data_IF_783780725364
#
_entry.id   IF_783780725364
#
_cell.length_a   1.000
_cell.length_b   1.000
_cell.length_c   1.000
_cell.angle_alpha   90.00
_cell.angle_beta   90.00
_cell.angle_gamma   90.00
#
_symmetry.space_group_name_H-M   'P 1'
#
loop_
_entity.id
_entity.type
_entity.pdbx_description
1 polymer ?
#
# COMPACT_ATOMS: atom_id res chain seq x y z
N UNK A 1 14.32 32.82 -12.52
CA UNK A 1 13.47 30.85 -12.31
C UNK A 1 14.90 30.34 -12.32
N UNK A 2 14.02 29.67 -10.97
CA UNK A 2 15.59 28.51 -10.65
C UNK A 2 14.80 26.89 -10.56
N UNK A 3 14.89 26.21 -11.62
CA UNK A 3 14.06 25.01 -11.00
C UNK A 3 15.12 23.66 -10.79
N UNK A 4 14.78 22.48 -9.87
CA UNK A 4 15.53 21.45 -9.81
C UNK A 4 14.84 20.36 -10.35
N UNK A 5 15.85 19.81 -11.24
CA UNK A 5 15.51 17.97 -11.75
C UNK A 5 16.34 17.11 -10.98
N UNK A 6 15.47 16.11 -10.74
CA UNK A 6 16.10 14.87 -10.63
C UNK A 6 15.89 13.48 -11.55
N UNK A 7 17.03 13.16 -12.36
CA UNK A 7 16.48 12.16 -13.32
C UNK A 7 17.54 10.76 -12.43
N UNK A 8 16.17 10.00 -12.01
CA UNK A 8 16.41 8.77 -11.38
C UNK A 8 17.57 7.64 -12.44
N UNK A 9 17.41 7.51 -13.38
CA UNK A 9 17.96 6.49 -14.21
C UNK A 9 19.37 6.71 -14.31
N UNK A 10 19.69 8.17 -14.05
CA UNK A 10 21.29 8.31 -14.07
C UNK A 10 22.00 8.63 -13.04
N UNK A 11 21.07 8.73 -12.08
CA UNK A 11 21.30 9.65 -10.56
C UNK A 11 21.94 10.89 -10.90
N UNK A 12 21.05 11.93 -11.54
CA UNK A 12 21.39 13.14 -11.74
C UNK A 12 20.47 14.14 -11.12
N UNK A 13 21.10 15.01 -10.52
CA UNK A 13 20.26 16.31 -10.18
C UNK A 13 21.23 17.29 -10.87
N UNK A 14 19.97 18.14 -11.98
CA UNK A 14 20.28 19.48 -12.22
C UNK A 14 19.54 20.65 -11.84
N UNK A 15 20.14 21.82 -11.86
CA UNK A 15 19.50 22.89 -11.78
C UNK A 15 19.61 23.77 -13.01
N UNK A 16 18.33 24.55 -13.42
CA UNK A 16 18.10 25.10 -14.59
C UNK A 16 17.42 26.31 -13.99
N UNK A 17 18.60 27.18 -14.68
CA UNK A 17 18.40 28.62 -14.60
C UNK A 17 18.53 29.78 -15.76
N UNK A 18 17.00 30.77 -15.99
CA UNK A 18 16.99 31.85 -16.89
C UNK A 18 17.70 33.10 -16.74
N UNK A 19 19.01 32.96 -17.91
CA UNK A 19 20.19 33.81 -17.66
C UNK A 19 18.87 35.07 -18.25
N UNK A 20 18.67 36.39 -17.88
CA UNK A 20 17.67 37.25 -18.39
C UNK A 20 18.97 38.20 -19.60
N UNK A 21 20.61 38.10 -18.91
CA UNK A 21 21.16 39.00 -19.90
C UNK A 21 21.49 38.31 -21.12
N UNK A 22 21.36 37.01 -21.13
CA UNK A 22 22.04 36.06 -22.03
C UNK A 22 20.60 35.73 -23.03
N UNK A 23 19.39 35.98 -22.48
CA UNK A 23 18.41 35.42 -22.83
C UNK A 23 18.42 33.63 -23.40
N UNK A 24 19.01 32.86 -22.47
CA UNK A 24 19.36 31.52 -22.57
C UNK A 24 19.23 31.00 -20.94
N UNK A 25 18.63 29.75 -21.21
CA UNK A 25 18.49 28.39 -20.19
C UNK A 25 20.18 28.44 -19.68
N UNK A 26 20.59 28.27 -18.74
CA UNK A 26 22.00 27.82 -18.47
C UNK A 26 21.17 26.79 -17.20
N UNK A 27 22.40 25.77 -17.22
CA UNK A 27 21.57 24.17 -16.19
C UNK A 27 23.43 23.91 -15.81
N UNK A 28 23.60 23.41 -14.07
CA UNK A 28 24.51 23.15 -13.85
C UNK A 28 24.25 21.55 -13.16
N UNK A 29 25.00 20.88 -12.98
CA UNK A 29 24.66 19.14 -12.37
C UNK A 29 25.72 19.16 -11.27
N UNK A 30 25.26 17.68 -10.33
CA UNK A 30 25.99 18.08 -9.29
C UNK A 30 27.39 17.26 -9.46
N UNK A 31 27.80 16.55 -10.64
CA UNK A 31 28.80 16.03 -10.98
C UNK A 31 28.81 16.35 -12.46
N UNK A 32 30.22 15.65 -13.06
CA UNK A 32 30.21 15.37 -14.66
C UNK A 32 28.90 14.84 -15.35
N UNK A 33 28.97 15.13 -16.60
CA UNK A 33 27.56 14.76 -17.44
C UNK A 33 28.31 14.12 -18.56
N UNK A 34 27.82 12.85 -19.17
CA UNK A 34 28.46 12.05 -20.03
C UNK A 34 27.54 13.15 -21.42
N UNK A 35 28.16 12.79 -22.90
CA UNK A 35 27.58 13.25 -23.49
C UNK A 35 25.88 13.02 -23.94
N UNK A 36 26.07 12.06 -24.29
CA UNK A 36 24.50 11.07 -23.73
C UNK A 36 23.61 11.50 -23.20
N UNK A 37 23.97 11.86 -21.92
CA UNK A 37 23.06 12.63 -20.25
C UNK A 37 22.58 14.16 -21.33
N UNK A 38 24.12 14.84 -21.86
CA UNK A 38 24.12 16.21 -22.06
C UNK A 38 23.08 16.21 -23.30
N UNK A 39 22.73 15.25 -23.89
CA UNK A 39 21.90 15.23 -25.15
C UNK A 39 20.24 15.54 -24.82
N UNK A 40 20.20 14.60 -23.80
CA UNK A 40 19.10 14.33 -23.04
C UNK A 40 18.68 15.25 -22.35
N UNK A 41 19.48 15.59 -21.36
CA UNK A 41 19.18 16.71 -20.46
C UNK A 41 18.69 18.06 -21.81
N UNK A 42 19.66 18.77 -22.08
CA UNK A 42 19.30 20.18 -23.18
C UNK A 42 17.62 19.78 -23.99
N UNK A 43 17.40 18.60 -24.78
CA UNK A 43 16.41 18.08 -25.65
C UNK A 43 15.17 18.12 -24.12
N UNK A 44 15.29 17.20 -23.02
CA UNK A 44 14.44 17.62 -21.32
C UNK A 44 14.05 18.90 -21.73
N UNK A 45 14.98 19.97 -21.76
CA UNK A 45 15.01 21.52 -21.01
C UNK A 45 14.38 22.07 -22.22
N UNK A 46 14.97 21.99 -23.62
CA UNK A 46 14.04 22.42 -24.38
C UNK A 46 12.73 22.17 -24.75
N UNK A 47 12.30 21.08 -24.29
CA UNK A 47 10.59 20.49 -24.72
C UNK A 47 9.79 20.63 -23.73
N UNK A 48 10.32 20.87 -22.40
CA UNK A 48 9.53 20.95 -20.89
C UNK A 48 9.76 22.30 -20.29
N UNK A 49 11.08 23.15 -20.39
CA UNK A 49 11.64 24.06 -19.65
C UNK A 49 11.21 25.67 -20.51
N UNK A 50 11.63 24.97 -21.54
CA UNK A 50 11.19 26.51 -22.67
C UNK A 50 10.16 26.96 -23.53
N UNK A 51 9.24 25.99 -23.10
CA UNK A 51 7.67 26.17 -23.30
C UNK A 51 7.45 27.51 -22.03
N UNK A 52 7.95 28.02 -20.93
CA UNK A 52 7.57 29.09 -20.36
C UNK A 52 8.84 30.50 -20.52
N UNK A 53 9.92 30.09 -21.40
CA UNK A 53 10.90 31.18 -21.35
C UNK A 53 11.34 31.43 -22.73
N UNK A 54 10.56 31.20 -23.81
CA UNK A 54 10.44 31.47 -24.85
C UNK A 54 12.41 31.57 -25.15
N UNK A 55 12.99 31.16 -25.10
CA UNK A 55 14.45 31.14 -25.43
C UNK A 55 15.32 30.17 -25.81
N UNK A 56 15.74 29.73 -27.30
CA UNK A 56 15.94 28.61 -27.72
C UNK A 56 17.46 28.44 -27.66
N UNK A 57 18.32 29.01 -26.60
CA UNK A 57 19.57 28.47 -26.02
C UNK A 57 20.07 28.16 -24.80
N UNK A 58 20.27 27.06 -24.71
CA UNK A 58 20.67 26.13 -23.61
C UNK A 58 22.42 25.90 -23.70
N UNK A 59 22.86 26.13 -22.38
CA UNK A 59 23.95 26.34 -22.03
C UNK A 59 24.41 25.40 -20.55
N UNK A 60 25.26 24.74 -20.56
CA UNK A 60 25.46 23.80 -19.58
C UNK A 60 26.96 25.10 -18.89
N UNK A 61 26.76 25.28 -16.88
CA UNK A 61 27.72 25.84 -16.23
C UNK A 61 28.48 25.29 -15.79
N UNK A 62 28.52 23.93 -16.32
CA UNK A 62 29.57 23.10 -15.35
C UNK A 62 28.80 22.34 -13.94
N UNK A 63 29.98 21.86 -13.15
CA UNK A 63 29.17 21.25 -11.75
C UNK A 63 29.20 22.26 -10.95
N UNK A 64 27.51 22.22 -10.55
CA UNK A 64 27.86 22.68 -8.65
C UNK A 64 27.02 21.85 -7.89
N UNK A 65 28.25 22.24 -7.00
CA UNK A 65 28.87 21.20 -5.60
C UNK A 65 27.23 21.42 -4.78
N UNK A 66 26.76 22.32 -4.66
CA UNK A 66 25.84 22.49 -3.69
C UNK A 66 24.50 21.57 -4.07
N UNK A 67 24.23 21.30 -5.58
CA UNK A 67 23.25 20.19 -5.67
C UNK A 67 23.54 18.29 -5.18
N UNK A 68 24.60 18.31 -4.95
CA UNK A 68 25.14 17.06 -4.14
C UNK A 68 24.61 16.74 -3.05
N UNK A 69 24.09 18.43 -2.36
CA UNK A 69 23.64 17.86 -0.44
C UNK A 69 22.24 17.87 -0.73
N UNK A 70 21.61 18.65 -2.16
CA UNK A 70 20.38 18.57 -2.15
C UNK A 70 19.86 17.27 -3.38
N UNK A 71 20.69 16.66 -3.64
CA UNK A 71 20.46 15.47 -3.64
C UNK A 71 20.25 14.13 -2.72
N UNK A 72 21.70 14.41 -1.43
CA UNK A 72 21.16 13.72 -1.07
C UNK A 72 20.47 13.78 0.35
N UNK A 73 19.45 14.89 0.22
CA UNK A 73 18.32 15.29 1.20
C UNK A 73 17.43 14.70 0.05
N UNK A 74 16.98 14.47 -0.65
CA UNK A 74 15.95 14.37 -1.85
C UNK A 74 15.99 12.43 -1.79
N UNK A 75 17.34 11.79 -1.75
CA UNK A 75 17.64 10.30 -1.39
C UNK A 75 16.76 10.05 0.17
N UNK A 76 17.48 10.92 1.16
CA UNK A 76 17.03 10.65 2.48
C UNK A 76 15.53 10.83 2.19
N UNK A 77 14.56 11.85 1.81
CA UNK A 77 13.40 11.56 2.03
C UNK A 77 12.84 10.67 1.28
N UNK A 78 12.98 10.21 0.27
CA UNK A 78 12.32 9.01 -0.47
C UNK A 78 12.36 8.00 0.13
N UNK A 79 13.89 7.66 0.55
CA UNK A 79 14.08 6.32 1.35
C UNK A 79 13.47 6.34 2.74
N UNK A 80 12.81 7.52 3.31
CA UNK A 80 11.44 7.02 4.87
C UNK A 80 10.71 6.82 4.07
N UNK A 81 10.36 7.56 2.79
CA UNK A 81 9.08 7.18 2.68
C UNK A 81 9.06 5.81 2.31
N UNK A 82 10.07 4.70 1.45
CA UNK A 82 9.71 3.79 1.01
C UNK A 82 9.98 3.00 2.18
N UNK A 83 10.35 3.42 3.59
CA UNK A 83 10.55 2.25 4.32
C UNK A 83 9.36 2.19 5.13
N UNK A 84 8.48 3.12 5.68
CA UNK A 84 7.07 3.50 5.81
C UNK A 84 5.91 2.70 5.06
N UNK A 85 6.13 3.04 3.77
CA UNK A 85 5.47 2.04 3.12
C UNK A 85 5.47 0.68 2.68
N UNK A 86 6.50 0.34 2.74
CA UNK A 86 6.89 -1.32 3.09
C UNK A 86 6.29 -2.21 4.51
N UNK A 87 6.37 -0.99 5.82
CA UNK A 87 5.64 -1.37 6.85
C UNK A 87 4.36 -1.46 6.96
N UNK A 88 3.61 -0.54 6.43
CA UNK A 88 2.19 -0.33 5.80
C UNK A 88 2.11 -1.95 5.38
N UNK A 89 2.81 -2.39 3.95
CA UNK A 89 2.28 -3.21 3.70
C UNK A 89 2.87 -4.75 4.22
N UNK A 90 3.41 -4.72 5.21
CA UNK A 90 3.59 -5.77 5.94
C UNK A 90 2.60 -6.09 7.20
N UNK A 91 2.37 -5.09 7.87
CA UNK A 91 1.19 -4.92 8.67
C UNK A 91 0.05 -5.10 8.11
N UNK A 92 -0.32 -5.10 7.10
CA UNK A 92 -1.69 -5.08 6.00
C UNK A 92 -1.27 -6.85 5.92
N UNK A 93 -0.31 -7.14 5.35
CA UNK A 93 -0.49 -8.53 5.35
C UNK A 93 -0.61 -9.91 6.62
N UNK A 94 0.24 -8.96 7.85
CA UNK A 94 -0.07 -10.13 9.00
C UNK A 94 -0.86 -9.83 9.42
N UNK A 95 -2.15 -8.77 8.77
CA UNK A 95 -4.01 -8.33 9.89
C UNK A 95 -4.87 -9.73 8.45
N UNK A 96 -4.14 -9.33 7.47
CA UNK A 96 -4.37 -10.75 6.16
C UNK A 96 -4.68 -11.69 7.32
N UNK A 97 -3.39 -12.42 7.14
CA UNK A 97 -2.91 -13.77 7.71
C UNK A 97 -3.31 -14.00 9.28
N UNK A 98 -4.16 -13.20 10.03
CA UNK A 98 -4.54 -12.99 11.31
C UNK A 98 -6.02 -13.60 10.79
N UNK A 99 -6.75 -12.25 10.12
CA UNK A 99 -8.04 -12.76 9.91
C UNK A 99 -8.32 -13.68 9.73
N UNK A 100 -7.38 -14.60 7.98
CA UNK A 100 -7.82 -15.94 8.04
C UNK A 100 -7.64 -16.96 8.58
N UNK A 101 -6.43 -16.86 9.07
CA UNK A 101 -6.75 -17.99 10.61
C UNK A 101 -7.62 -17.81 11.63
N UNK A 102 -8.43 -16.72 11.90
CA UNK A 102 -9.44 -16.84 13.03
C UNK A 102 -10.68 -16.88 12.07
N UNK A 103 -10.71 -16.37 10.63
CA UNK A 103 -12.00 -17.45 9.78
C UNK A 103 -12.01 -18.53 10.32
N UNK A 104 -11.12 -19.24 9.27
CA UNK A 104 -10.98 -20.87 9.69
C UNK A 104 -11.10 -21.05 11.13
N UNK A 105 -10.11 -21.06 12.15
CA UNK A 105 -10.37 -21.32 13.46
C UNK A 105 -12.23 -21.38 13.88
N UNK A 106 -12.85 -20.40 14.06
CA UNK A 106 -14.13 -20.33 14.02
C UNK A 106 -15.11 -21.11 12.87
N UNK A 107 -14.66 -21.38 11.85
CA UNK A 107 -15.69 -21.89 10.94
C UNK A 107 -15.69 -23.55 11.76
N UNK A 108 -14.27 -24.22 12.10
CA UNK A 108 -14.38 -25.34 12.64
C UNK A 108 -14.95 -25.61 13.93
N UNK A 109 -15.23 -24.42 14.60
CA UNK A 109 -15.35 -24.57 15.68
C UNK A 109 -17.07 -24.46 15.73
N UNK A 110 -17.48 -23.96 14.54
CA UNK A 110 -18.76 -24.13 14.16
C UNK A 110 -18.93 -25.20 13.15
N UNK A 111 -18.75 -26.26 12.86
CA UNK A 111 -18.44 -27.18 12.17
C UNK A 111 -18.63 -28.68 13.70
N UNK A 112 -17.57 -28.26 14.45
CA UNK A 112 -17.51 -29.21 15.83
C UNK A 112 -18.59 -29.00 16.37
N UNK A 113 -19.54 -27.57 16.89
CA UNK A 113 -20.14 -27.39 17.45
C UNK A 113 -21.69 -27.97 17.08
N UNK A 114 -22.04 -27.95 15.86
CA UNK A 114 -23.07 -28.40 15.05
C UNK A 114 -23.00 -30.11 15.27
N UNK A 115 -21.76 -30.91 15.00
CA UNK A 115 -22.20 -32.48 15.27
C UNK A 115 -22.27 -32.78 16.97
N UNK A 116 -21.52 -31.93 17.79
CA UNK A 116 -22.03 -32.08 19.07
C UNK A 116 -23.50 -32.05 19.55
N UNK A 117 -24.21 -31.00 18.94
CA UNK A 117 -25.55 -30.61 19.44
C UNK A 117 -26.50 -31.93 18.46
N UNK A 118 -26.11 -32.02 17.52
CA UNK A 118 -26.89 -33.44 16.88
C UNK A 118 -26.41 -34.95 17.55
N UNK A 119 -25.48 -34.71 18.24
CA UNK A 119 -25.60 -36.10 19.30
C UNK A 119 -26.50 -35.64 20.39
N UNK A 120 -26.74 -34.72 20.94
CA UNK A 120 -27.28 -34.30 21.93
C UNK A 120 -29.15 -34.69 21.58
N UNK A 121 -29.45 -34.06 20.64
CA UNK A 121 -30.63 -34.48 20.05
C UNK A 121 -30.83 -35.83 19.98
N UNK A 122 -30.17 -37.07 19.38
CA UNK A 122 -30.22 -38.24 19.15
C UNK A 122 -30.45 -39.09 20.78
N UNK A 123 -29.34 -38.32 21.51
CA UNK A 123 -29.41 -38.87 23.12
C UNK A 123 -31.07 -38.53 23.64
N UNK A 124 -31.46 -37.74 23.46
CA UNK A 124 -32.84 -36.96 23.93
C UNK A 124 -32.45 -35.75 24.86
N UNK A 125 -31.50 -35.20 24.74
CA UNK A 125 -30.92 -34.21 25.46
C UNK A 125 -32.85 -33.47 25.81
N UNK A 126 -32.16 -32.48 27.11
CA UNK A 126 -33.27 -31.33 27.51
C UNK A 126 -33.08 -30.04 26.52
N UNK A 127 -34.84 -29.85 26.26
CA UNK A 127 -34.42 -28.23 25.62
C UNK A 127 -33.94 -27.29 26.27
N UNK A 128 -33.48 -27.07 27.45
CA UNK A 128 -32.57 -26.37 28.41
C UNK A 128 -31.21 -26.20 27.57
N UNK A 129 -30.64 -27.09 27.83
CA UNK A 129 -29.13 -27.86 27.23
C UNK A 129 -28.75 -26.95 25.65
N UNK A 130 -30.03 -27.44 24.59
CA UNK A 130 -30.32 -27.36 23.13
C UNK A 130 -30.43 -25.84 22.89
N UNK A 131 -30.98 -25.43 24.10
CA UNK A 131 -31.24 -23.59 23.66
C UNK A 131 -29.84 -23.40 24.29
N UNK A 132 -29.36 -23.60 25.20
CA UNK A 132 -27.83 -23.10 25.83
C UNK A 132 -26.94 -23.46 24.39
N UNK A 133 -26.59 -24.31 23.96
CA UNK A 133 -25.65 -24.39 22.76
C UNK A 133 -26.15 -23.62 21.04
N UNK A 134 -27.10 -23.79 21.50
CA UNK A 134 -27.71 -22.74 20.47
C UNK A 134 -27.47 -21.23 20.33
N UNK A 135 -27.41 -20.70 21.00
CA UNK A 135 -26.55 -19.19 21.94
C UNK A 135 -25.27 -19.53 21.68
N UNK A 136 -24.78 -20.51 22.03
CA UNK A 136 -23.36 -21.05 21.60
C UNK A 136 -22.69 -20.64 20.07
N UNK A 137 -23.41 -21.67 19.07
CA UNK A 137 -23.43 -22.01 17.98
C UNK A 137 -23.54 -19.79 17.17
N UNK A 138 -24.63 -19.12 17.79
CA UNK A 138 -25.00 -17.38 17.37
C UNK A 138 -24.09 -17.04 17.75
N UNK A 139 -22.88 -17.50 18.89
CA UNK A 139 -22.28 -16.42 19.33
C UNK A 139 -20.61 -16.86 18.10
N UNK A 140 -20.55 -18.08 17.82
CA UNK A 140 -19.40 -18.87 17.20
C UNK A 140 -19.56 -17.61 15.32
N UNK A 141 -20.81 -17.75 14.96
CA UNK A 141 -21.25 -17.57 13.94
C UNK A 141 -21.02 -15.62 13.64
N UNK A 142 -21.54 -15.15 14.94
CA UNK A 142 -20.95 -14.17 14.92
C UNK A 142 -19.42 -13.80 14.90
N UNK A 143 -18.63 -14.42 15.58
CA UNK A 143 -17.47 -14.27 15.73
C UNK A 143 -16.82 -14.52 14.56
N UNK A 144 -17.30 -15.76 13.98
CA UNK A 144 -16.62 -16.04 12.27
C UNK A 144 -16.98 -14.58 11.46
N UNK A 145 -17.95 -14.49 11.36
CA UNK A 145 -18.22 -12.87 10.99
C UNK A 145 -17.68 -11.96 11.03
N UNK A 146 -17.07 -11.74 12.02
CA UNK A 146 -16.06 -10.26 12.27
C UNK A 146 -14.67 -10.34 11.34
N UNK A 147 -14.10 -12.07 10.88
CA UNK A 147 -13.37 -12.23 10.43
C UNK A 147 -13.31 -12.76 8.77
N UNK A 148 -14.09 -13.02 8.65
CA UNK A 148 -14.51 -13.56 7.38
C UNK A 148 -15.10 -12.31 5.83
N UNK A 149 -14.47 -12.43 5.37
CA UNK A 149 -15.23 -11.95 3.73
C UNK A 149 -16.17 -12.22 3.39
N UNK A 150 -16.80 -13.39 3.70
CA UNK A 150 -18.14 -13.97 2.96
C UNK A 150 -18.76 -14.23 4.41
N UNK A 151 -19.39 -13.50 4.74
CA UNK A 151 -20.34 -13.51 5.74
C UNK A 151 -21.64 -14.89 5.23
N UNK A 152 -22.03 -15.42 6.26
CA UNK A 152 -22.47 -16.65 7.12
C UNK A 152 -23.80 -16.24 7.85
N UNK A 153 -25.11 -16.63 7.39
CA UNK A 153 -26.20 -15.69 8.46
C UNK A 153 -26.76 -17.52 9.29
N UNK A 154 -27.11 -17.02 10.87
CA UNK A 154 -27.15 -18.15 11.48
C UNK A 154 -28.20 -18.97 11.41
N UNK A 155 -28.76 -18.64 10.31
CA UNK A 155 -30.19 -19.39 10.10
C UNK A 155 -30.10 -20.59 8.76
N UNK A 156 -28.85 -20.36 8.16
CA UNK A 156 -28.80 -21.08 6.99
C UNK A 156 -27.09 -22.49 7.86
N UNK A 157 -26.65 -22.12 9.00
CA UNK A 157 -25.86 -22.37 10.01
C UNK A 157 -26.51 -23.84 10.23
N UNK A 158 -28.10 -23.04 11.20
CA UNK A 158 -28.88 -23.50 12.03
C UNK A 158 -29.28 -25.29 11.35
N UNK A 159 -29.18 -26.68 12.44
CA UNK A 159 -29.26 -28.01 11.38
C UNK A 159 -30.99 -27.50 11.60
N UNK A 160 -31.72 -28.27 10.75
CA UNK A 160 -33.00 -28.07 10.74
C UNK A 160 -33.68 -29.00 11.76
N UNK A 161 -32.95 -29.98 12.45
CA UNK A 161 -33.81 -30.58 13.55
C UNK A 161 -33.10 -29.94 15.24
N UNK A 162 -32.82 -28.86 15.00
CA UNK A 162 -32.75 -27.50 15.76
C UNK A 162 -33.72 -26.43 15.86
N UNK A 163 -34.46 -26.31 14.23
CA UNK A 163 -35.29 -25.82 13.81
C UNK A 163 -36.34 -26.30 14.95
N UNK A 164 -37.21 -27.16 15.13
CA UNK A 164 -38.19 -27.79 15.74
C UNK A 164 -38.34 -27.45 16.97
N UNK A 165 -37.18 -27.31 17.57
CA UNK A 165 -37.39 -26.84 19.23
C UNK A 165 -37.68 -25.28 19.09
N UNK A 166 -38.05 -25.08 18.45
CA UNK A 166 -38.55 -23.31 18.57
C UNK A 166 -39.55 -22.89 18.57
#
# INVERSE_FOLDING_TARGET
MKELFYFSQSDLMIQVQYGQASNALNYSSHREITEGEKTFIENYIRTKVNSEAESDAVSYMGINDELAKDLNEYHAKNNIKSLHEKHEKVDGAVKGLIKESMANYYFEQIGKKLIEVRGMIQEGSEVSELNLEKNNLAELVYAYNIYAEQKVSFEKVLPKELSEFC
#
